data_IF_433106701553
#
_entry.id   IF_433106701553
#
_cell.length_a   1.000
_cell.length_b   1.000
_cell.length_c   1.000
_cell.angle_alpha   90.00
_cell.angle_beta   90.00
_cell.angle_gamma   90.00
#
_symmetry.space_group_name_H-M   'P 1'
#
loop_
_entity.id
_entity.type
_entity.pdbx_description
1 polymer ?
#
# COMPACT_ATOMS: atom_id res chain seq x y z
N UNK A 1 -3.15 11.40 -0.40
CA UNK A 1 -1.57 11.03 0.18
C UNK A 1 -0.15 11.75 -0.65
N UNK A 2 0.30 12.36 0.12
CA UNK A 2 1.60 13.15 -0.67
C UNK A 2 2.45 12.32 -1.29
N UNK A 3 3.51 12.94 -1.93
CA UNK A 3 3.83 11.98 -2.71
C UNK A 3 5.25 11.31 -2.28
N UNK A 4 5.89 11.41 -1.20
CA UNK A 4 6.65 11.13 -0.18
C UNK A 4 5.67 9.72 0.58
N UNK A 5 4.74 9.69 0.74
CA UNK A 5 4.37 8.65 1.71
C UNK A 5 4.03 7.66 0.06
N UNK A 6 3.44 8.50 -0.97
CA UNK A 6 3.27 7.43 -2.43
C UNK A 6 4.84 6.36 -2.39
N UNK A 7 5.75 6.76 -2.45
CA UNK A 7 7.05 6.12 -2.73
C UNK A 7 7.46 4.76 -2.16
N UNK A 8 6.65 5.40 -0.73
CA UNK A 8 7.56 4.69 0.58
C UNK A 8 6.34 4.03 0.63
N UNK A 9 5.29 3.58 0.78
CA UNK A 9 3.93 2.95 1.40
C UNK A 9 3.41 1.37 1.60
N UNK A 10 4.82 0.53 0.48
CA UNK A 10 5.42 -0.64 0.43
C UNK A 10 6.57 -1.32 1.47
N UNK A 11 7.36 0.12 1.92
CA UNK A 11 8.60 -0.19 2.68
C UNK A 11 8.05 -0.49 3.75
N UNK A 12 8.53 -1.78 4.33
CA UNK A 12 8.14 -2.93 5.98
C UNK A 12 8.51 -1.91 6.62
N UNK A 13 7.59 -1.33 7.92
CA UNK A 13 7.34 -0.65 9.03
C UNK A 13 7.36 0.82 8.72
N UNK A 14 7.24 1.20 7.21
CA UNK A 14 6.99 2.88 7.04
C UNK A 14 5.09 2.84 7.58
N UNK A 15 5.58 3.88 7.86
CA UNK A 15 3.86 4.79 8.99
C UNK A 15 3.45 5.50 8.83
N UNK A 16 2.57 6.45 8.48
CA UNK A 16 2.16 8.26 9.03
C UNK A 16 1.62 7.92 10.25
N UNK A 17 0.80 6.81 10.66
CA UNK A 17 0.66 6.77 12.32
C UNK A 17 1.76 7.41 13.22
N UNK A 18 1.41 8.02 14.21
CA UNK A 18 1.91 7.89 15.81
C UNK A 18 2.89 6.86 16.25
N UNK A 19 3.90 6.77 16.87
CA UNK A 19 4.59 5.43 17.70
C UNK A 19 3.37 4.76 18.40
N UNK A 20 3.40 3.53 18.23
CA UNK A 20 2.76 3.07 18.78
C UNK A 20 1.56 2.42 18.47
N UNK A 21 0.48 3.18 17.07
CA UNK A 21 -0.36 2.84 16.77
C UNK A 21 -0.33 1.98 15.58
N UNK A 22 0.57 1.64 14.85
CA UNK A 22 0.59 0.84 13.71
C UNK A 22 2.04 0.43 13.41
N UNK A 23 2.28 -0.83 13.07
CA UNK A 23 3.59 -1.16 12.60
C UNK A 23 4.02 -1.02 11.73
N UNK A 24 3.12 -0.25 10.29
CA UNK A 24 3.95 -0.46 8.99
C UNK A 24 4.12 -1.30 8.70
N UNK A 25 3.44 -2.54 8.57
CA UNK A 25 3.84 -4.26 7.98
C UNK A 25 2.48 -4.26 6.92
N UNK A 26 1.13 -3.62 7.39
CA UNK A 26 0.19 -4.24 6.28
C UNK A 26 0.23 -4.79 4.72
N UNK A 27 0.50 -2.71 4.19
CA UNK A 27 0.72 -3.03 3.06
C UNK A 27 2.18 -3.46 2.30
N UNK A 28 3.22 -3.87 2.91
CA UNK A 28 4.59 -4.80 2.55
C UNK A 28 4.23 -5.62 2.48
N UNK A 29 3.34 -6.37 3.37
CA UNK A 29 3.06 -7.89 3.46
C UNK A 29 2.33 -8.29 2.28
N UNK A 30 0.64 -7.31 1.96
CA UNK A 30 -0.09 -7.45 1.20
C UNK A 30 0.34 -7.32 -0.47
N UNK A 31 1.46 -6.61 -0.33
CA UNK A 31 1.91 -6.07 -1.55
C UNK A 31 2.72 -7.49 -1.99
N UNK A 32 3.81 -7.87 -1.29
CA UNK A 32 4.10 -9.36 -1.55
C UNK A 32 3.64 -10.17 -1.79
N UNK A 33 2.33 -10.55 -1.29
CA UNK A 33 1.05 -11.82 -1.19
C UNK A 33 0.63 -11.62 -2.53
N UNK A 34 0.11 -9.98 -3.06
CA UNK A 34 -0.38 -10.16 -4.27
C UNK A 34 0.76 -10.06 -5.24
N UNK A 35 1.85 -9.62 -5.35
CA UNK A 35 2.95 -9.98 -6.38
C UNK A 35 3.44 -11.49 -6.25
N UNK A 36 3.20 -12.22 -5.22
CA UNK A 36 3.43 -13.64 -4.95
C UNK A 36 2.23 -14.73 -6.11
N UNK A 37 1.94 -13.97 -6.04
CA UNK A 37 0.40 -14.75 -7.20
C UNK A 37 0.47 -13.97 -8.30
N UNK A 38 1.27 -13.42 -8.68
CA UNK A 38 1.57 -12.97 -9.91
C UNK A 38 0.39 -11.64 -10.23
N UNK A 39 -0.26 -11.36 -9.21
CA UNK A 39 -1.18 -9.57 -8.76
C UNK A 39 -0.46 -8.94 -9.35
N UNK A 40 -1.16 -7.19 -9.54
CA UNK A 40 -0.40 -6.00 -9.31
C UNK A 40 -1.43 -4.99 -8.31
N UNK A 41 -1.08 -4.22 -7.75
CA UNK A 41 -1.50 -3.33 -6.99
C UNK A 41 -1.43 -2.24 -7.51
N UNK A 42 -2.10 -1.34 -7.53
CA UNK A 42 -2.04 0.33 -7.87
C UNK A 42 -2.97 1.05 -7.00
N UNK A 43 -2.09 2.39 -6.67
CA UNK A 43 -2.78 3.26 -5.71
C UNK A 43 -3.28 4.44 -6.43
N UNK A 44 -5.01 4.68 -6.38
CA UNK A 44 -5.04 5.73 -6.70
C UNK A 44 -5.79 6.80 -5.61
N UNK A 45 -4.82 7.82 -5.29
CA UNK A 45 -4.96 9.16 -4.45
C UNK A 45 -5.15 10.45 -4.72
N UNK A 46 -6.32 11.02 -4.25
CA UNK A 46 -6.13 12.61 -4.43
C UNK A 46 -6.03 13.76 -2.94
N UNK A 47 -5.24 14.36 -2.58
CA UNK A 47 -5.11 14.72 -1.61
C UNK A 47 -7.30 15.52 -0.94
N UNK A 48 -7.08 15.03 0.51
CA UNK A 48 -8.59 15.46 0.68
C UNK A 48 -9.53 14.68 0.25
N UNK A 49 -9.69 14.20 -1.29
CA UNK A 49 -10.68 13.01 -1.51
C UNK A 49 -10.21 11.44 -1.09
N UNK A 50 -9.46 11.34 -0.65
CA UNK A 50 -9.47 9.50 -0.19
C UNK A 50 -8.20 9.09 -1.15
N UNK A 51 -8.17 7.56 -0.62
CA UNK A 51 -7.44 6.67 -1.14
C UNK A 51 -8.13 5.65 -1.73
N UNK A 52 -7.45 5.05 -2.59
CA UNK A 52 -8.44 3.51 -3.08
C UNK A 52 -7.13 3.00 -3.76
N UNK A 53 -7.27 1.86 -3.32
CA UNK A 53 -6.09 0.38 -3.61
C UNK A 53 -7.03 -0.26 -4.82
N UNK A 54 -6.53 -0.60 -6.20
CA UNK A 54 -6.75 -1.26 -6.71
C UNK A 54 -6.19 -2.58 -6.67
N UNK A 55 -6.51 -3.55 -6.79
CA UNK A 55 -6.01 -4.72 -7.52
C UNK A 55 -6.13 -5.56 -8.48
N UNK A 56 -5.56 -6.26 -9.48
CA UNK A 56 -6.05 -6.79 -10.63
C UNK A 56 -5.13 -8.68 -10.41
N UNK A 57 -5.73 -9.48 -10.25
CA UNK A 57 -5.50 -11.05 -10.44
C UNK A 57 -5.35 -11.10 -11.74
N UNK A 58 -4.63 -12.35 -12.24
CA UNK A 58 -4.93 -13.27 -13.05
C UNK A 58 -5.54 -14.29 -13.05
N UNK A 59 -6.78 -14.02 -14.09
CA UNK A 59 -7.78 -15.01 -14.19
C UNK A 59 -7.23 -16.61 -14.55
N UNK A 60 -7.66 -17.61 -13.73
CA UNK A 60 -7.19 -18.91 -13.95
C UNK A 60 -7.89 -19.51 -15.33
#
# INVERSE_FOLDING_TARGET
MNEETRLRLFEPFYTTKPEGEGSGLGLSVAHGIIEEDGGKIRVESEEEKGTTFIISMPVV
#
